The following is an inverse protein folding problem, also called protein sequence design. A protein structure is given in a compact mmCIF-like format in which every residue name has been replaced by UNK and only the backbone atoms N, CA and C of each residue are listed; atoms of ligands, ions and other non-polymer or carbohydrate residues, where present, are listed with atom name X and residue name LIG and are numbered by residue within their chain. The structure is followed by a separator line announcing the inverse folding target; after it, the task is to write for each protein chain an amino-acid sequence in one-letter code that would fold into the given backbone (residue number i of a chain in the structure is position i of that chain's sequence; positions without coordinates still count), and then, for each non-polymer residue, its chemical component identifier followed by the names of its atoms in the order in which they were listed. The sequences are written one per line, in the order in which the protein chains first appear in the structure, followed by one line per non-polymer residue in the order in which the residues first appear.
data_IF_346324937740
#
_entry.id   IF_346324937740
#
_cell.length_a   1.000
_cell.length_b   1.000
_cell.length_c   1.000
_cell.angle_alpha   90.00
_cell.angle_beta   90.00
_cell.angle_gamma   90.00
#
_symmetry.space_group_name_H-M   'P 1'
#
loop_
_entity.id
_entity.type
_entity.pdbx_description
1 polymer ?
#
# COMPACT_ATOMS: atom_id res chain seq x y z
N UNK A 1 -0.43 -23.08 -34.35
CA UNK A 1 -0.47 -21.92 -33.92
C UNK A 1 0.50 -22.15 -32.65
N UNK A 2 1.20 -21.88 -32.72
CA UNK A 2 2.89 -22.12 -31.51
C UNK A 2 2.51 -20.40 -30.69
N UNK A 3 2.59 -20.90 -29.45
CA UNK A 3 1.98 -20.03 -28.47
C UNK A 3 3.80 -19.50 -28.09
N UNK A 4 4.01 -18.52 -27.72
CA UNK A 4 5.62 -17.93 -27.81
C UNK A 4 5.74 -17.82 -26.06
N UNK A 5 5.93 -18.76 -25.45
CA UNK A 5 6.07 -18.44 -23.53
C UNK A 5 7.39 -17.58 -23.96
N UNK A 6 7.09 -16.78 -22.95
CA UNK A 6 8.28 -15.22 -22.72
C UNK A 6 9.11 -16.06 -21.84
N UNK A 7 10.18 -16.39 -21.91
CA UNK A 7 11.31 -16.97 -21.47
C UNK A 7 11.85 -15.17 -21.06
N UNK A 8 11.40 -14.82 -19.90
CA UNK A 8 12.19 -14.49 -19.10
C UNK A 8 13.78 -14.35 -18.88
N UNK A 9 14.54 -13.47 -19.43
CA UNK A 9 16.05 -13.75 -19.07
C UNK A 9 16.45 -13.95 -17.44
N UNK A 10 16.54 -15.30 -17.05
CA UNK A 10 16.75 -15.24 -15.66
C UNK A 10 18.28 -14.60 -14.99
N UNK A 11 19.45 -14.20 -15.76
CA UNK A 11 19.83 -13.17 -15.72
C UNK A 11 19.81 -11.86 -15.14
N UNK A 12 18.17 -10.76 -15.89
CA UNK A 12 17.59 -9.95 -15.35
C UNK A 12 17.40 -9.73 -14.35
N UNK A 13 16.83 -10.77 -13.68
CA UNK A 13 16.33 -11.29 -12.12
C UNK A 13 16.99 -11.64 -11.24
N UNK A 14 18.25 -12.13 -11.70
CA UNK A 14 19.75 -11.69 -10.51
C UNK A 14 19.94 -10.57 -10.44
N UNK A 15 20.25 -9.82 -11.43
CA UNK A 15 21.04 -8.28 -11.51
C UNK A 15 19.61 -7.72 -10.89
N UNK A 16 18.28 -7.57 -10.68
CA UNK A 16 17.32 -7.15 -9.74
C UNK A 16 17.82 -7.68 -8.44
N UNK A 17 17.98 -8.89 -8.39
CA UNK A 17 17.92 -9.15 -6.54
C UNK A 17 19.08 -9.31 -5.68
N UNK A 18 20.56 -9.07 -6.70
CA UNK A 18 21.26 -8.30 -6.59
C UNK A 18 21.56 -6.63 -6.01
N UNK A 19 21.03 -5.87 -7.32
CA UNK A 19 20.65 -4.64 -6.86
C UNK A 19 20.00 -4.68 -5.19
N UNK A 20 18.60 -5.21 -5.31
CA UNK A 20 18.15 -5.01 -3.96
C UNK A 20 19.36 -5.40 -2.80
N UNK A 21 19.89 -6.21 -2.82
CA UNK A 21 20.56 -6.82 -1.51
C UNK A 21 21.86 -6.01 -1.66
N UNK A 22 22.24 -5.28 -1.83
CA UNK A 22 23.16 -4.39 -2.05
C UNK A 22 22.73 -3.15 -1.58
N UNK A 23 21.59 -2.58 -2.11
CA UNK A 23 21.03 -1.41 -1.24
C UNK A 23 20.53 -1.94 -0.12
N UNK A 24 20.53 -2.76 0.59
CA UNK A 24 19.42 -3.40 1.58
C UNK A 24 20.33 -3.41 2.71
N UNK A 25 21.90 -3.98 2.57
CA UNK A 25 23.08 -3.74 3.05
C UNK A 25 23.62 -2.65 3.50
N UNK A 26 23.86 -1.63 2.74
CA UNK A 26 24.41 -0.56 2.31
C UNK A 26 23.48 0.62 3.20
N UNK A 27 22.43 0.36 3.14
CA UNK A 27 21.23 0.99 3.97
C UNK A 27 21.18 0.42 5.88
N UNK A 28 21.34 -0.82 6.08
CA UNK A 28 21.23 -1.37 7.11
C UNK A 28 22.72 -1.72 8.16
N UNK A 29 23.59 -1.99 7.24
CA UNK A 29 24.91 -1.99 8.15
C UNK A 29 25.24 -0.53 8.96
N UNK A 30 25.57 0.90 8.44
CA UNK A 30 25.36 1.99 8.82
C UNK A 30 24.86 2.21 10.11
N UNK A 31 23.24 1.90 9.84
CA UNK A 31 22.16 1.87 10.80
C UNK A 31 22.43 0.98 11.99
N UNK A 32 22.82 -0.56 12.17
CA UNK A 32 23.13 -0.99 12.70
C UNK A 32 24.12 -1.12 13.73
N UNK A 33 25.17 -0.34 12.84
CA UNK A 33 26.29 -0.10 13.84
C UNK A 33 26.21 0.96 14.81
N UNK A 34 25.68 2.37 14.01
CA UNK A 34 24.94 3.45 15.17
C UNK A 34 24.29 2.63 16.33
N UNK A 35 23.02 1.86 16.02
CA UNK A 35 22.27 1.31 17.04
C UNK A 35 23.26 0.36 18.30
N UNK A 36 24.47 -0.10 17.84
CA UNK A 36 25.26 -0.96 19.03
C UNK A 36 25.73 -0.09 19.97
N UNK A 37 26.37 0.90 18.44
CA UNK A 37 27.31 1.78 19.62
C UNK A 37 26.33 2.46 20.62
N UNK A 38 25.06 3.47 20.28
CA UNK A 38 24.56 3.89 21.16
C UNK A 38 23.98 2.84 22.71
N UNK A 39 23.77 1.58 22.07
CA UNK A 39 23.53 0.72 23.75
C UNK A 39 24.70 0.41 24.30
N UNK A 40 25.46 0.32 23.71
CA UNK A 40 27.02 0.05 24.13
C UNK A 40 27.40 1.30 25.65
N UNK A 41 27.07 2.66 24.98
CA UNK A 41 27.25 3.27 26.23
C UNK A 41 26.22 3.63 27.17
N UNK A 42 24.91 3.27 26.42
CA UNK A 42 23.69 3.41 27.58
C UNK A 42 23.79 2.72 28.74
N UNK A 43 24.19 2.39 29.93
CA UNK A 43 23.75 1.70 31.18
C UNK A 43 22.48 2.04 31.83
N UNK A 44 21.54 0.93 31.27
CA UNK A 44 20.48 0.44 31.74
C UNK A 44 19.50 -0.34 31.19
N UNK A 45 19.33 -1.24 31.94
CA UNK A 45 17.24 -1.72 32.04
C UNK A 45 16.29 -2.71 31.15
N UNK A 46 16.37 -3.80 31.54
CA UNK A 46 15.46 -4.72 30.36
C UNK A 46 14.36 -4.06 29.33
N UNK A 47 14.03 -2.50 29.96
CA UNK A 47 13.11 -1.81 28.85
C UNK A 47 13.54 -1.48 28.03
N UNK A 48 15.19 -1.04 27.45
CA UNK A 48 15.74 -0.98 26.68
C UNK A 48 16.05 -2.23 25.52
N UNK A 49 16.18 -3.46 26.13
CA UNK A 49 15.87 -4.42 24.80
C UNK A 49 15.28 -4.18 24.08
N UNK A 50 13.74 -4.38 24.52
CA UNK A 50 12.59 -3.81 23.71
C UNK A 50 12.42 -2.42 22.93
N UNK A 51 13.07 -2.06 23.35
CA UNK A 51 13.19 -0.53 22.30
C UNK A 51 13.97 -0.65 20.81
N UNK A 52 15.24 -1.66 21.38
CA UNK A 52 15.91 -2.01 20.63
C UNK A 52 15.61 -2.71 19.40
N UNK A 53 15.03 -3.92 19.74
CA UNK A 53 14.72 -4.69 19.09
C UNK A 53 13.48 -4.30 18.14
N UNK A 54 12.31 -3.21 18.78
CA UNK A 54 11.84 -2.47 17.72
C UNK A 54 12.48 -1.17 16.54
N UNK A 55 13.25 -0.56 17.42
CA UNK A 55 14.18 0.05 16.78
C UNK A 55 14.82 -0.74 15.24
N UNK A 56 15.78 -1.70 15.42
CA UNK A 56 15.69 -2.45 14.70
C UNK A 56 15.07 -3.17 13.53
N UNK A 57 14.10 -3.37 14.17
CA UNK A 57 12.79 -3.81 12.92
C UNK A 57 12.27 -2.61 12.10
N UNK A 58 12.19 -1.06 12.86
CA UNK A 58 12.19 -0.25 12.45
C UNK A 58 12.73 0.21 10.69
N UNK A 59 14.56 0.22 11.22
CA UNK A 59 15.34 0.19 10.78
C UNK A 59 15.66 -0.77 9.44
N UNK A 60 15.30 -2.19 9.82
CA UNK A 60 15.07 -3.17 8.64
C UNK A 60 13.84 -3.04 7.89
N UNK A 61 12.36 -2.63 8.35
CA UNK A 61 11.33 -2.63 7.00
C UNK A 61 11.78 -1.05 6.62
N UNK A 62 12.55 -0.37 6.78
CA UNK A 62 13.14 1.18 6.42
C UNK A 62 13.72 0.89 5.05
N UNK A 63 14.61 -0.34 5.64
CA UNK A 63 15.85 -0.40 4.19
C UNK A 63 15.25 -1.25 3.36
N UNK A 64 14.22 -1.99 3.11
CA UNK A 64 13.64 -2.95 2.66
C UNK A 64 12.64 -1.82 1.78
N UNK A 65 11.50 -1.18 2.51
CA UNK A 65 11.61 0.10 1.21
C UNK A 65 12.62 0.91 0.40
N UNK A 66 13.58 1.52 0.94
CA UNK A 66 14.89 2.07 0.31
C UNK A 66 15.29 1.23 -0.85
N UNK A 67 15.06 0.01 -0.92
CA UNK A 67 15.80 -1.01 -1.54
C UNK A 67 15.06 -1.48 -3.26
N UNK A 68 13.49 -1.29 -2.96
CA UNK A 68 12.44 -1.70 -3.89
C UNK A 68 13.52 -0.63 -4.48
N UNK A 69 13.19 -1.53 -5.69
CA UNK A 69 13.56 -0.78 -7.31
C UNK A 69 12.09 -0.04 -7.79
N UNK A 70 11.39 -0.30 -7.58
CA UNK A 70 10.15 0.17 -8.44
C UNK A 70 9.33 0.76 -6.89
N UNK A 71 8.93 2.10 -7.49
CA UNK A 71 7.77 2.40 -6.31
C UNK A 71 6.31 1.84 -6.25
N UNK A 72 6.28 0.93 -5.77
CA UNK A 72 4.63 -0.37 -5.35
C UNK A 72 4.58 0.90 -3.99
N UNK A 73 2.92 0.67 -4.75
CA UNK A 73 1.81 1.38 -3.69
C UNK A 73 1.89 1.44 -2.34
N UNK A 74 2.35 -0.23 -2.12
CA UNK A 74 2.80 -0.65 -0.82
C UNK A 74 4.05 -0.43 -0.32
N UNK A 75 4.85 -0.12 -1.08
CA UNK A 75 6.38 0.36 -0.39
C UNK A 75 5.99 2.25 -0.20
N UNK A 76 5.42 3.12 -0.93
CA UNK A 76 5.00 4.36 -0.55
C UNK A 76 3.85 4.44 0.88
N UNK A 77 3.21 3.77 1.02
CA UNK A 77 2.16 3.00 2.30
C UNK A 77 3.23 3.08 2.98
N UNK A 78 4.12 2.26 2.99
CA UNK A 78 5.12 1.90 4.15
C UNK A 78 6.02 2.30 4.61
N UNK A 79 6.48 3.21 3.60
CA UNK A 79 7.21 4.42 3.85
C UNK A 79 6.68 5.51 4.64
N UNK A 80 5.68 5.76 4.44
CA UNK A 80 4.63 7.09 5.17
C UNK A 80 4.35 6.74 6.69
N UNK A 81 4.03 5.40 6.68
CA UNK A 81 3.99 4.65 8.17
C UNK A 81 5.20 4.74 9.08
N UNK A 82 6.42 4.19 8.10
CA UNK A 82 7.41 4.31 8.94
C UNK A 82 8.10 6.08 8.82
N UNK A 83 7.69 7.07 8.19
CA UNK A 83 7.99 8.35 8.40
C UNK A 83 6.92 9.13 9.52
N UNK A 84 6.06 8.61 9.51
CA UNK A 84 5.08 8.48 11.15
C UNK A 84 6.15 8.42 12.56
N UNK A 85 6.20 7.13 11.98
CA UNK A 85 6.87 6.61 13.64
C UNK A 85 8.31 7.06 13.91
N UNK A 86 9.08 7.38 13.01
CA UNK A 86 10.17 8.22 12.68
C UNK A 86 10.58 9.27 14.27
N UNK A 87 9.25 9.72 14.16
CA UNK A 87 9.27 10.72 15.42
C UNK A 87 9.28 10.12 16.78
N UNK A 88 8.98 9.06 17.28
CA UNK A 88 8.56 8.05 18.04
C UNK A 88 10.51 7.74 18.34
N UNK A 89 10.87 7.19 17.62
CA UNK A 89 12.29 6.47 17.32
C UNK A 89 13.39 7.89 17.79
N UNK A 90 13.91 8.49 16.91
CA UNK A 90 14.69 9.82 17.04
C UNK A 90 13.52 11.05 17.53
N UNK A 91 13.27 11.55 18.27
CA UNK A 91 12.88 12.55 18.84
C UNK A 91 13.57 14.15 18.76
N UNK A 92 14.64 14.04 18.09
CA UNK A 92 15.72 15.06 17.72
C UNK A 92 15.81 15.04 16.02
N UNK A 93 15.19 16.09 15.74
CA UNK A 93 15.62 16.27 14.32
C UNK A 93 17.28 16.53 13.79
N UNK A 94 18.03 15.73 13.46
CA UNK A 94 19.28 16.00 12.62
C UNK A 94 19.10 14.52 12.31
N UNK A 95 19.25 13.54 10.93
CA UNK A 95 20.03 14.10 9.13
C UNK A 95 19.41 13.83 8.46
N UNK A 96 18.77 14.86 7.42
CA UNK A 96 18.83 15.16 6.15
C UNK A 96 20.20 14.39 5.71
N UNK A 97 20.28 13.29 5.01
CA UNK A 97 21.49 12.76 4.69
C UNK A 97 21.60 13.38 3.52
N UNK A 98 21.67 13.79 2.36
CA UNK A 98 21.71 14.41 1.40
C UNK A 98 22.58 13.84 0.38
N UNK A 99 21.34 12.80 -0.59
CA UNK A 99 21.57 12.02 -1.48
C UNK A 99 21.86 13.05 -2.55
N UNK A 100 23.22 13.04 -2.79
CA UNK A 100 23.89 14.12 -3.82
C UNK A 100 22.95 13.22 -5.13
N UNK A 101 22.23 13.52 -5.70
CA UNK A 101 21.99 14.00 -7.39
C UNK A 101 21.64 15.34 -8.09
N UNK A 102 22.95 15.61 -8.79
CA UNK A 102 22.79 16.95 -9.51
C UNK A 102 21.58 16.64 -10.76
N UNK A 103 21.30 17.71 -10.94
CA UNK A 103 20.32 17.97 -11.96
C UNK A 103 18.95 18.65 -11.58
N UNK A 104 18.37 19.49 -11.41
CA UNK A 104 17.32 20.19 -12.27
C UNK A 104 16.20 20.21 -11.95
N UNK A 105 16.05 22.06 -11.37
CA UNK A 105 14.74 22.71 -11.99
C UNK A 105 13.53 21.79 -10.64
N UNK A 106 12.20 22.79 -10.48
CA UNK A 106 12.41 24.05 -10.08
C UNK A 106 11.69 23.69 -8.65
N UNK A 107 11.80 25.39 -7.85
CA UNK A 107 11.07 25.49 -6.84
C UNK A 107 9.55 25.38 -6.62
N UNK A 108 8.92 25.47 -5.63
CA UNK A 108 7.53 25.92 -4.97
C UNK A 108 7.48 25.49 -3.37
N UNK A 109 7.95 26.86 -2.85
CA UNK A 109 7.05 27.23 -1.43
C UNK A 109 5.70 26.21 -0.95
N UNK A 110 6.28 25.58 0.56
CA UNK A 110 5.45 25.22 1.30
C UNK A 110 4.52 26.08 1.45
N UNK A 111 3.42 25.64 1.80
CA UNK A 111 2.17 26.46 2.88
C UNK A 111 1.12 25.20 3.10
N UNK A 112 0.68 24.61 4.46
CA UNK A 112 -0.23 24.32 4.79
C UNK A 112 -1.75 24.62 5.13
N UNK A 113 -2.41 24.09 4.70
CA UNK A 113 -3.63 24.46 5.16
C UNK A 113 -4.79 22.71 5.47
N UNK A 114 -5.30 24.07 6.48
CA UNK A 114 -6.17 23.53 7.89
C UNK A 114 -7.36 24.41 7.38
N UNK A 115 -8.43 23.94 8.02
CA UNK A 115 -9.61 24.00 8.68
C UNK A 115 -10.92 24.62 7.82
N UNK A 116 -12.17 23.70 7.83
CA UNK A 116 -13.05 24.72 7.19
C UNK A 116 -13.96 25.46 8.11
N UNK A 117 -14.65 26.07 7.40
CA UNK A 117 -16.10 26.47 7.82
C UNK A 117 -16.48 27.77 6.54
N UNK A 118 -17.80 26.96 6.04
CA UNK A 118 -18.42 28.45 6.10
C UNK A 118 -18.65 29.53 5.29
N UNK A 119 -19.25 29.81 4.14
CA UNK A 119 -20.62 30.61 3.58
C UNK A 119 -20.66 30.67 2.02
N UNK A 120 -21.32 30.55 1.33
CA UNK A 120 -21.66 31.67 0.21
C UNK A 120 -23.05 32.17 0.06
N UNK A 121 -22.35 33.49 -0.55
CA UNK A 121 -23.13 34.32 -0.37
C UNK A 121 -24.07 34.28 -1.96
N UNK A 122 -25.23 34.49 -1.62
CA UNK A 122 -25.83 35.11 -3.05
C UNK A 122 -25.86 35.62 -4.04
N UNK A 123 -26.39 34.65 -5.05
CA UNK A 123 -27.07 35.66 -6.48
C UNK A 123 -27.98 35.32 -7.04
N UNK A 124 -28.86 35.82 -7.36
CA UNK A 124 -30.39 35.55 -7.83
C UNK A 124 -30.58 35.08 -9.23
N UNK A 125 -31.53 34.63 -9.41
CA UNK A 125 -32.85 34.29 -10.76
C UNK A 125 -32.27 33.89 -12.30
N UNK A 126 -32.76 32.53 -12.28
CA UNK A 126 -34.08 32.67 -13.41
C UNK A 126 -35.14 31.88 -13.03
N UNK A 127 -36.29 32.33 -13.19
CA UNK A 127 -37.62 32.63 -12.71
C UNK A 127 -37.97 31.33 -14.33
N UNK A 128 -38.91 30.37 -14.21
CA UNK A 128 -40.45 30.46 -15.11
C UNK A 128 -39.97 28.90 -14.89
N UNK A 129 -41.09 28.10 -14.61
CA UNK A 129 -42.92 28.38 -14.70
C UNK A 129 -43.23 27.24 -13.91
N UNK A 130 -44.25 27.52 -13.15
CA UNK A 130 -44.86 26.63 -12.24
C UNK A 130 -46.73 26.79 -12.68
N UNK A 131 -47.31 25.71 -12.25
CA UNK A 131 -48.69 24.59 -12.21
C UNK A 131 -49.42 24.88 -13.15
N UNK A 132 -49.98 23.12 -13.37
CA UNK A 132 -51.43 23.49 -13.40
C UNK A 132 -52.01 21.76 -13.70
N UNK A 133 -52.73 21.01 -13.45
CA UNK A 133 -53.36 21.18 -12.35
C UNK A 133 -53.97 19.10 -12.09
N UNK A 134 -55.13 19.11 -11.36
CA UNK A 134 -55.01 17.31 -10.69
C UNK A 134 -56.43 16.85 -12.46
N UNK A 135 -56.14 15.51 -11.65
CA UNK A 135 -57.26 14.52 -12.22
C UNK A 135 -57.19 13.46 -11.68
N UNK A 136 -58.20 12.92 -10.32
CA UNK A 136 -58.16 11.35 -10.10
C UNK A 136 -59.07 11.12 -11.10
N UNK A 137 -58.96 9.51 -11.17
CA UNK A 137 -60.05 8.52 -11.82
C UNK A 137 -59.35 7.34 -11.81
N UNK A 138 -60.41 6.64 -10.63
CA UNK A 138 -59.92 5.10 -10.18
C UNK A 138 -60.48 4.10 -11.50
N UNK A 139 -59.91 3.16 -11.98
CA UNK A 139 -60.47 1.89 -12.53
C UNK A 139 -59.54 0.75 -12.28
N UNK A 140 -60.09 -0.56 -11.62
CA UNK A 140 -59.64 -2.00 -11.14
C UNK A 140 -60.08 -2.14 -12.76
N UNK A 141 -58.89 -3.24 -13.00
CA UNK A 141 -59.40 -4.63 -13.90
C UNK A 141 -57.77 -5.51 -13.58
N UNK A 142 -58.28 -6.79 -12.79
CA UNK A 142 -57.12 -7.73 -12.75
C UNK A 142 -57.18 -8.16 -14.41
N UNK A 143 -56.15 -8.54 -14.76
CA UNK A 143 -56.20 -10.11 -15.72
C UNK A 143 -54.92 -10.47 -15.48
N UNK A 144 -54.77 -12.12 -14.93
CA UNK A 144 -53.70 -12.97 -14.69
C UNK A 144 -53.96 -13.73 -16.48
N UNK A 145 -52.56 -13.41 -16.93
CA UNK A 145 -51.75 -14.62 -17.45
C UNK A 145 -50.55 -14.15 -16.95
N UNK A 146 -49.76 -15.42 -16.80
CA UNK A 146 -49.14 -16.54 -17.23
C UNK A 146 -49.05 -16.65 -18.42
N UNK A 147 -47.39 -16.49 -19.04
CA UNK A 147 -46.84 -17.13 -19.61
C UNK A 147 -45.76 -17.75 -19.23
N UNK A 148 -45.38 -18.96 -19.37
CA UNK A 148 -43.95 -19.64 -18.81
C UNK A 148 -42.70 -19.02 -19.33
N UNK A 149 -41.80 -19.15 -18.44
CA UNK A 149 -40.20 -18.83 -18.46
C UNK A 149 -39.10 -19.23 -17.64
N UNK A 150 -40.19 -20.37 -17.08
CA UNK A 150 -38.37 -21.21 -16.07
C UNK A 150 -37.20 -22.03 -17.16
N UNK A 151 -36.12 -20.87 -17.00
CA UNK A 151 -34.60 -21.25 -16.72
C UNK A 151 -34.42 -20.14 -16.99
N UNK A 152 -33.17 -19.93 -15.51
CA UNK A 152 -32.34 -19.10 -15.46
C UNK A 152 -32.16 -18.25 -13.69
N UNK A 153 -32.86 -19.75 -13.13
CA UNK A 153 -32.91 -19.11 -11.69
C UNK A 153 -31.44 -19.44 -10.66
N UNK A 154 -31.14 -20.97 -11.25
CA UNK A 154 -30.41 -21.85 -10.59
C UNK A 154 -28.68 -21.43 -11.20
N UNK A 155 -28.75 -21.01 -12.39
CA UNK A 155 -27.16 -20.43 -12.41
C UNK A 155 -26.80 -19.28 -12.06
N UNK A 156 -27.41 -18.34 -11.63
CA UNK A 156 -27.23 -16.89 -11.24
C UNK A 156 -27.01 -16.81 -9.47
N UNK A 157 -27.33 -18.33 -8.97
CA UNK A 157 -26.88 -18.67 -7.33
C UNK A 157 -25.59 -18.74 -6.73
N UNK A 158 -25.54 -19.71 -7.77
CA UNK A 158 -23.49 -20.02 -7.97
C UNK A 158 -22.41 -19.09 -7.91
N UNK A 159 -23.19 -18.02 -9.39
CA UNK A 159 -21.84 -16.85 -9.42
C UNK A 159 -21.79 -16.02 -8.52
N UNK A 160 -23.15 -15.71 -7.72
CA UNK A 160 -22.65 -15.16 -6.53
C UNK A 160 -22.10 -15.23 -4.98
N UNK A 161 -22.12 -16.69 -4.96
CA UNK A 161 -21.30 -17.56 -4.03
C UNK A 161 -19.42 -17.82 -4.29
N UNK A 162 -19.50 -17.12 -5.47
CA UNK A 162 -18.23 -17.42 -6.02
C UNK A 162 -17.25 -16.34 -5.95
N UNK A 163 -17.98 -15.02 -6.92
CA UNK A 163 -18.29 -13.71 -6.45
C UNK A 163 -17.82 -12.98 -4.74
N UNK A 164 -18.64 -13.75 -4.27
CA UNK A 164 -18.31 -12.84 -2.63
C UNK A 164 -17.36 -14.22 -2.05
N UNK A 165 -16.93 -15.19 -2.31
CA UNK A 165 -15.54 -15.98 -1.85
C UNK A 165 -14.54 -14.85 -2.59
N UNK A 166 -14.59 -15.19 -3.95
CA UNK A 166 -13.37 -14.26 -4.32
C UNK A 166 -13.07 -12.50 -3.48
N UNK A 167 -14.12 -11.72 -3.31
CA UNK A 167 -14.45 -10.48 -2.46
C UNK A 167 -13.75 -10.68 -1.10
N UNK A 168 -13.78 -11.95 -0.39
CA UNK A 168 -13.55 -12.33 0.64
C UNK A 168 -12.28 -12.40 0.91
N UNK A 169 -11.97 -13.17 -0.43
CA UNK A 169 -10.25 -13.34 -0.30
C UNK A 169 -9.60 -12.26 -0.18
N UNK A 170 -9.69 -10.92 -1.55
CA UNK A 170 -9.19 -10.17 -1.96
C UNK A 170 -9.08 -8.98 -0.81
N UNK A 171 -9.90 -9.20 0.25
CA UNK A 171 -10.31 -8.20 1.57
C UNK A 171 -9.34 -8.80 2.46
N UNK A 172 -9.14 -10.12 2.61
CA UNK A 172 -7.86 -10.65 3.40
C UNK A 172 -6.45 -9.83 2.83
N UNK A 173 -6.43 -10.10 1.80
CA UNK A 173 -5.13 -10.12 1.33
C UNK A 173 -4.84 -8.51 1.46
N UNK A 174 -5.88 -7.68 1.18
CA UNK A 174 -5.79 -5.96 1.41
C UNK A 174 -5.00 -5.73 2.97
N UNK A 175 -5.82 -6.47 4.27
CA UNK A 175 -5.34 -6.55 5.38
C UNK A 175 -3.53 -6.99 5.27
N UNK A 176 -3.13 -7.46 4.81
CA UNK A 176 -0.96 -8.09 4.60
C UNK A 176 -0.89 -7.35 4.27
N UNK A 177 -1.41 -6.58 2.82
CA UNK A 177 -0.42 -5.77 2.52
C UNK A 177 -0.21 -4.28 2.59
N UNK A 178 0.93 -3.92 3.23
CA UNK A 178 1.02 -2.14 4.01
C UNK A 178 0.02 -1.32 2.83
N UNK A 179 -1.02 -0.24 3.13
CA UNK A 179 -1.84 0.03 2.12
C UNK A 179 -2.44 -0.62 1.14
N UNK A 180 -3.01 -1.62 1.29
CA UNK A 180 -3.75 -2.65 0.74
C UNK A 180 -5.05 -2.05 0.41
N UNK A 181 -5.49 -1.12 1.22
CA UNK A 181 -7.09 -0.93 1.19
C UNK A 181 -7.28 -0.03 -0.03
N UNK A 182 -5.71 0.58 -0.08
CA UNK A 182 -6.14 2.08 -1.47
C UNK A 182 -5.94 1.40 -2.63
N UNK A 183 -5.15 0.28 -2.75
CA UNK A 183 -4.87 -0.94 -4.01
C UNK A 183 -5.95 -1.51 -4.64
N UNK A 184 -5.76 -0.98 -5.98
CA UNK A 184 -7.04 -1.49 -6.69
C UNK A 184 -7.13 -3.03 -6.82
N UNK A 185 -8.48 -3.84 -6.82
CA UNK A 185 -7.78 -5.10 -7.44
C UNK A 185 -7.43 -5.81 -8.27
N UNK A 186 -6.86 -4.73 -9.42
CA UNK A 186 -6.67 -5.43 -10.92
C UNK A 186 -4.52 -5.06 -10.56
N UNK A 187 -4.24 -4.07 -9.30
CA UNK A 187 -2.88 -4.40 -8.99
C UNK A 187 -2.42 -4.93 -7.91
N UNK A 188 -3.21 -5.53 -6.98
CA UNK A 188 -3.48 -5.89 -5.71
C UNK A 188 -2.31 -7.07 -5.79
N UNK A 189 -2.76 -7.86 -6.85
CA UNK A 189 -1.70 -9.11 -6.79
C UNK A 189 -0.66 -9.05 -7.41
N UNK A 190 0.05 -7.99 -8.25
CA UNK A 190 1.24 -7.65 -8.56
C UNK A 190 2.24 -6.93 -7.64
N UNK A 191 1.04 -5.72 -6.97
CA UNK A 191 1.98 -4.95 -5.24
C UNK A 191 1.85 -6.13 -4.30
N UNK A 192 1.24 -7.40 -3.89
CA UNK A 192 1.68 -8.35 -3.27
C UNK A 192 2.76 -9.48 -3.38
N UNK A 193 3.07 -9.75 -5.30
CA UNK A 193 3.41 -10.66 -5.67
C UNK A 193 5.38 -9.92 -5.18
N UNK A 194 5.04 -8.15 -5.54
CA UNK A 194 6.66 -7.79 -5.16
C UNK A 194 6.35 -7.37 -3.51
N UNK A 195 5.95 -7.25 -2.64
CA UNK A 195 5.89 -7.33 -1.34
C UNK A 195 6.76 -8.37 -1.02
N UNK A 196 5.79 -9.98 -1.25
CA UNK A 196 6.70 -11.36 -1.16
C UNK A 196 7.83 -11.25 -1.48
N UNK A 197 8.15 -10.78 -2.87
CA UNK A 197 9.43 -11.04 -3.05
C UNK A 197 10.80 -10.05 -2.27
N UNK A 198 10.46 -9.14 -2.09
CA UNK A 198 11.04 -8.21 -1.10
C UNK A 198 11.18 -8.85 0.17
N UNK A 199 10.25 -9.36 0.89
CA UNK A 199 10.28 -9.80 2.50
C UNK A 199 11.47 -11.22 1.87
N UNK A 200 11.16 -12.16 1.10
CA UNK A 200 12.01 -13.43 0.47
C UNK A 200 13.48 -12.83 0.92
N UNK A 201 13.63 -11.63 -0.04
CA UNK A 201 14.91 -11.14 0.02
C UNK A 201 15.49 -10.60 1.47
N UNK A 202 15.00 -9.97 1.53
CA UNK A 202 15.14 -9.61 3.46
C UNK A 202 15.26 -10.59 3.89
N UNK A 203 14.60 -11.76 4.58
CA UNK A 203 14.61 -12.76 4.90
C UNK A 203 16.02 -13.44 4.72
N UNK A 204 16.51 -13.71 3.29
CA UNK A 204 17.67 -14.46 2.62
C UNK A 204 19.17 -13.61 2.65
N UNK A 205 18.77 -12.29 3.14
CA UNK A 205 20.00 -11.34 3.60
C UNK A 205 20.39 -11.40 4.74
N UNK A 206 19.37 -11.14 5.64
CA UNK A 206 19.53 -11.16 7.01
C UNK A 206 19.96 -12.75 7.47
N UNK A 207 19.70 -13.98 7.03
CA UNK A 207 20.11 -15.60 7.08
C UNK A 207 21.50 -15.64 6.81
N UNK A 208 21.94 -14.91 5.55
CA UNK A 208 23.71 -14.91 5.32
C UNK A 208 24.28 -14.15 6.69
N UNK A 209 23.70 -12.88 6.52
CA UNK A 209 24.15 -12.09 7.72
C UNK A 209 24.53 -12.44 8.99
N UNK A 210 23.31 -13.84 9.61
CA UNK A 210 23.64 -13.98 10.61
C UNK A 210 24.34 -15.48 10.53
N UNK A 211 25.32 -15.81 9.70
CA UNK A 211 25.91 -17.03 9.35
C UNK A 211 24.68 -18.43 9.72
N UNK A 212 23.59 -18.11 9.31
CA UNK A 212 22.31 -19.31 9.06
C UNK A 212 21.93 -19.92 7.59
N UNK A 213 23.31 -19.48 6.75
CA UNK A 213 23.32 -20.04 5.77
C UNK A 213 24.28 -21.03 5.47
N UNK A 214 23.57 -21.84 5.43
CA UNK A 214 24.65 -23.01 5.17
C UNK A 214 25.83 -23.51 4.82
#
# INVERSE_FOLDING_TARGET
MSKRNRVYSLERNKLLRLAFARRYVNYLEPVLKKIKDEKSSSNRNQNGEVNVSKLVRFEMDMAMVMSASKEFAWSRSLKAQLQLQLQHYYPTGIVEEKVSNDESSLASTLSPCSNASLTPVMDNNILENSKMMMSKQSSSRRLKQVSEGTSSKEERNYENEEEESVKSRLTHLRKLLPGGNEIGDIELLTELASYITCLELQVNILDCLCGNGN
#
